data_IF_826235385190
#
_entry.id   IF_826235385190
#
_cell.length_a   1.000
_cell.length_b   1.000
_cell.length_c   1.000
_cell.angle_alpha   90.00
_cell.angle_beta   90.00
_cell.angle_gamma   90.00
#
_symmetry.space_group_name_H-M   'P 1'
#
loop_
_entity.id
_entity.type
_entity.pdbx_description
1 polymer ?
#
# COMPACT_ATOMS: atom_id res chain seq x y z
N UNK A 1 27.22 -8.72 -37.90
CA UNK A 1 26.59 -9.20 -37.84
C UNK A 1 26.64 -10.00 -39.64
N UNK A 2 26.59 -11.46 -39.77
CA UNK A 2 26.81 -11.80 -41.48
C UNK A 2 25.30 -11.64 -41.98
N UNK A 3 24.49 -11.99 -41.51
CA UNK A 3 22.98 -11.66 -41.94
C UNK A 3 22.56 -11.04 -42.71
N UNK A 4 22.62 -9.17 -41.90
CA UNK A 4 22.69 -8.41 -42.54
C UNK A 4 23.58 -7.01 -43.28
N UNK A 5 24.85 -8.10 -43.77
CA UNK A 5 25.92 -7.11 -44.40
C UNK A 5 25.42 -6.93 -45.73
N UNK A 6 24.39 -8.32 -46.32
CA UNK A 6 24.24 -8.39 -47.60
C UNK A 6 23.09 -7.21 -47.93
N UNK A 7 22.25 -6.84 -47.10
CA UNK A 7 21.20 -5.66 -47.30
C UNK A 7 21.72 -4.68 -47.88
N UNK A 8 22.97 -4.07 -47.36
CA UNK A 8 24.15 -2.93 -47.12
C UNK A 8 24.90 -2.92 -48.17
N UNK A 9 25.26 -4.02 -48.91
CA UNK A 9 26.75 -4.21 -49.97
C UNK A 9 26.52 -3.30 -51.27
N UNK A 10 24.69 -2.96 -51.57
CA UNK A 10 24.54 -2.12 -52.93
C UNK A 10 24.25 -0.40 -52.77
N UNK A 11 24.47 -0.24 -51.22
CA UNK A 11 23.83 1.39 -51.09
C UNK A 11 25.77 2.02 -51.39
N UNK A 12 25.50 3.21 -51.88
CA UNK A 12 26.57 4.03 -51.84
C UNK A 12 27.04 4.50 -49.89
N UNK A 13 28.26 4.81 -50.06
CA UNK A 13 29.06 5.23 -48.50
C UNK A 13 28.25 6.44 -48.22
N UNK A 14 27.81 7.38 -49.02
CA UNK A 14 27.15 8.61 -48.82
C UNK A 14 25.89 8.26 -48.21
N UNK A 15 24.96 7.12 -48.48
CA UNK A 15 23.90 6.77 -48.24
C UNK A 15 23.95 5.80 -47.04
N UNK A 16 24.79 5.05 -46.64
CA UNK A 16 25.41 4.41 -45.53
C UNK A 16 25.67 5.48 -44.42
N UNK A 17 26.89 6.59 -44.38
CA UNK A 17 26.84 7.43 -43.45
C UNK A 17 25.71 8.23 -43.06
N UNK A 18 24.92 8.79 -44.22
CA UNK A 18 23.58 9.59 -43.64
C UNK A 18 22.68 8.65 -42.84
N UNK A 19 22.53 7.39 -43.13
CA UNK A 19 21.87 6.24 -42.55
C UNK A 19 21.99 5.94 -41.16
N UNK A 20 23.22 5.99 -41.13
CA UNK A 20 24.29 5.87 -39.83
C UNK A 20 23.59 7.20 -38.58
N UNK A 21 24.19 8.56 -39.47
CA UNK A 21 23.61 9.15 -38.58
C UNK A 21 22.31 9.59 -38.11
N UNK A 22 21.56 9.61 -39.30
CA UNK A 22 20.08 9.68 -38.94
C UNK A 22 19.55 8.77 -38.10
N UNK A 23 19.82 7.09 -38.06
CA UNK A 23 19.42 6.23 -36.65
C UNK A 23 20.17 6.76 -35.42
N UNK A 24 21.34 7.43 -35.71
CA UNK A 24 21.74 7.43 -34.16
C UNK A 24 20.67 9.24 -33.53
N UNK A 25 21.14 9.58 -34.31
CA UNK A 25 20.04 11.06 -33.85
C UNK A 25 18.44 10.60 -33.57
N UNK A 26 18.33 9.23 -34.50
CA UNK A 26 16.42 9.75 -34.24
C UNK A 26 16.16 8.42 -32.73
N UNK A 27 17.77 7.57 -32.49
CA UNK A 27 17.39 6.41 -31.36
C UNK A 27 17.68 8.15 -30.39
N UNK A 28 18.58 8.99 -30.11
CA UNK A 28 19.28 9.75 -29.23
C UNK A 28 17.70 10.79 -28.90
N UNK A 29 16.99 11.25 -30.20
CA UNK A 29 16.26 12.74 -29.90
C UNK A 29 15.06 11.35 -29.35
N UNK A 30 14.36 10.40 -29.72
CA UNK A 30 13.49 9.13 -29.48
C UNK A 30 13.43 9.18 -27.83
N UNK A 31 15.09 8.36 -27.19
CA UNK A 31 15.57 8.30 -25.97
C UNK A 31 15.16 9.59 -25.35
N UNK A 32 15.05 10.96 -25.67
CA UNK A 32 15.12 12.31 -25.21
C UNK A 32 13.62 12.59 -24.84
N UNK A 33 12.91 12.38 -25.97
CA UNK A 33 11.70 12.60 -25.90
C UNK A 33 10.81 11.32 -24.78
N UNK A 34 11.18 10.44 -24.79
CA UNK A 34 11.02 9.00 -24.15
C UNK A 34 11.12 9.52 -22.58
N UNK A 35 12.40 9.83 -22.19
CA UNK A 35 13.16 10.29 -20.73
C UNK A 35 11.75 11.39 -20.17
N UNK A 36 11.76 12.60 -21.19
CA UNK A 36 10.74 13.77 -20.46
C UNK A 36 9.08 13.21 -20.54
N UNK A 37 8.75 12.40 -21.64
CA UNK A 37 7.03 11.43 -21.60
C UNK A 37 6.92 10.60 -20.16
N UNK A 38 8.42 9.88 -19.58
CA UNK A 38 7.74 9.20 -18.54
C UNK A 38 7.03 9.59 -17.29
N UNK A 39 7.35 10.93 -16.96
CA UNK A 39 7.19 12.10 -15.58
C UNK A 39 5.41 12.08 -15.86
N UNK A 40 5.23 12.53 -17.13
CA UNK A 40 3.57 13.08 -17.40
C UNK A 40 2.54 11.40 -17.79
N UNK A 41 3.16 10.57 -18.15
CA UNK A 41 2.77 9.09 -18.41
C UNK A 41 2.47 8.07 -17.49
N UNK A 42 1.74 7.12 -17.83
CA UNK A 42 1.55 6.21 -17.66
C UNK A 42 2.80 4.89 -17.09
N UNK A 43 3.60 5.93 -17.47
CA UNK A 43 4.87 4.72 -17.89
C UNK A 43 6.19 5.36 -16.49
N UNK A 44 5.80 6.24 -15.48
CA UNK A 44 6.01 6.44 -14.21
C UNK A 44 6.66 5.34 -13.71
N UNK A 45 5.73 4.33 -13.65
CA UNK A 45 6.33 3.20 -13.08
C UNK A 45 7.48 2.72 -13.11
N UNK A 46 7.85 3.21 -14.27
CA UNK A 46 9.43 2.13 -14.89
C UNK A 46 10.25 2.85 -13.71
N UNK A 47 10.39 4.62 -13.44
CA UNK A 47 11.24 4.89 -12.84
C UNK A 47 11.09 4.83 -11.37
N UNK A 48 9.57 4.35 -10.68
CA UNK A 48 10.12 4.60 -9.34
C UNK A 48 9.98 2.81 -9.13
N UNK A 49 9.59 2.17 -9.93
CA UNK A 49 9.59 0.75 -9.54
C UNK A 49 11.34 0.49 -9.20
N UNK A 50 12.49 1.26 -9.08
CA UNK A 50 13.64 0.89 -8.65
C UNK A 50 13.23 1.29 -6.96
N UNK A 51 13.35 2.69 -6.73
CA UNK A 51 13.07 2.93 -5.83
C UNK A 51 12.01 2.24 -4.48
N UNK A 52 10.79 1.81 -4.86
CA UNK A 52 9.92 1.04 -4.76
C UNK A 52 10.61 -0.59 -4.24
N UNK A 53 11.14 -1.26 -5.00
CA UNK A 53 12.11 -2.68 -4.52
C UNK A 53 12.91 -2.34 -3.52
N UNK A 54 13.66 -1.32 -4.20
CA UNK A 54 14.51 -0.84 -2.77
C UNK A 54 14.21 -1.11 -1.47
N UNK A 55 13.07 0.00 -0.97
CA UNK A 55 12.04 -0.19 0.40
C UNK A 55 11.12 -1.28 -0.01
N UNK A 56 10.84 -2.37 -0.24
CA UNK A 56 9.66 -3.53 -0.18
C UNK A 56 10.49 -4.08 1.08
N UNK A 57 8.94 -4.51 1.54
CA UNK A 57 9.33 -5.50 2.77
C UNK A 57 9.79 -6.41 3.09
N UNK A 58 10.73 -6.80 3.43
CA UNK A 58 11.75 -7.92 3.33
C UNK A 58 11.68 -8.70 4.85
N UNK A 59 10.39 -8.33 5.38
CA UNK A 59 10.25 -9.27 6.51
C UNK A 59 9.45 -10.41 6.12
N UNK A 60 9.01 -11.08 7.26
CA UNK A 60 8.36 -11.99 7.13
C UNK A 60 6.99 -11.75 6.69
N UNK A 61 6.43 -12.47 5.59
CA UNK A 61 4.46 -11.99 5.34
C UNK A 61 3.74 -12.49 5.80
N UNK A 62 2.93 -11.85 6.23
CA UNK A 62 2.10 -11.78 7.43
C UNK A 62 2.54 -11.29 8.71
N UNK A 63 4.06 -10.37 9.16
CA UNK A 63 4.51 -9.89 9.99
C UNK A 63 3.47 -8.53 10.03
N UNK A 64 2.72 -7.69 10.82
CA UNK A 64 2.25 -6.32 11.27
C UNK A 64 3.08 -5.56 12.11
N UNK A 65 3.39 -4.24 11.47
CA UNK A 65 3.82 -3.27 12.61
C UNK A 65 3.07 -3.11 14.03
N UNK A 66 3.51 -2.80 14.79
CA UNK A 66 2.87 -2.18 16.30
C UNK A 66 2.23 -0.46 16.16
N UNK A 67 1.31 -0.12 16.27
CA UNK A 67 1.51 1.31 16.61
C UNK A 67 2.53 1.30 17.66
N UNK A 68 3.44 2.79 17.72
CA UNK A 68 4.20 3.06 18.51
C UNK A 68 3.12 3.68 19.79
N UNK A 69 2.89 4.76 19.62
CA UNK A 69 1.92 5.77 20.25
C UNK A 69 1.12 4.68 21.55
N UNK A 70 0.38 3.52 20.69
CA UNK A 70 0.22 2.21 21.75
C UNK A 70 1.11 1.40 22.49
N UNK A 71 2.35 1.70 22.04
CA UNK A 71 2.98 0.48 22.40
C UNK A 71 3.87 1.16 23.50
N UNK A 72 4.06 2.70 23.62
CA UNK A 72 4.90 3.82 24.67
C UNK A 72 3.83 3.33 25.68
N UNK A 73 2.32 3.95 25.53
CA UNK A 73 1.19 3.45 26.45
C UNK A 73 0.96 2.29 26.99
N UNK A 74 1.58 1.27 26.66
CA UNK A 74 1.26 0.09 27.07
C UNK A 74 2.80 -0.32 28.33
N UNK A 75 3.91 0.40 27.67
CA UNK A 75 4.85 0.16 28.11
C UNK A 75 5.11 1.33 29.50
N UNK A 76 4.36 1.93 29.61
CA UNK A 76 4.48 3.23 30.65
C UNK A 76 3.20 2.49 31.49
N UNK A 77 2.56 1.75 31.32
CA UNK A 77 1.46 1.54 32.01
C UNK A 77 1.92 -0.18 32.70
N UNK A 78 2.86 -1.28 31.94
CA UNK A 78 3.99 -2.08 32.92
C UNK A 78 4.81 -1.40 32.81
N UNK A 79 5.14 -0.34 33.40
CA UNK A 79 6.36 -0.09 34.22
C UNK A 79 5.98 -0.05 35.83
N UNK A 80 6.22 -0.77 36.70
CA UNK A 80 5.97 -0.62 38.23
C UNK A 80 6.51 0.73 38.76
N UNK A 81 7.28 1.29 37.94
CA UNK A 81 7.89 2.40 38.77
C UNK A 81 7.96 3.96 38.18
N UNK A 82 6.61 4.02 37.26
CA UNK A 82 5.90 4.74 36.32
C UNK A 82 4.84 5.38 37.04
N UNK A 83 5.04 6.83 37.58
CA UNK A 83 3.59 7.40 38.23
C UNK A 83 2.87 7.72 37.34
N UNK A 84 1.51 6.63 37.14
CA UNK A 84 0.24 7.21 35.77
C UNK A 84 -0.09 8.25 35.78
N UNK A 85 -0.23 8.93 36.97
CA UNK A 85 -0.89 10.52 37.24
C UNK A 85 0.44 11.72 37.23
N UNK A 86 1.80 11.52 36.81
CA UNK A 86 2.43 12.15 36.48
C UNK A 86 1.99 12.99 35.38
N UNK A 87 1.74 14.34 35.58
CA UNK A 87 1.30 15.61 34.44
C UNK A 87 2.37 15.30 33.83
N UNK A 88 2.01 15.30 31.91
CA UNK A 88 3.28 15.36 31.05
C UNK A 88 3.69 16.74 31.14
N UNK A 89 5.11 16.88 31.04
CA UNK A 89 5.93 17.99 31.22
C UNK A 89 5.06 19.53 30.32
N UNK A 90 4.85 20.64 31.18
CA UNK A 90 3.65 21.93 30.63
C UNK A 90 4.20 21.79 29.03
N UNK A 91 4.26 21.40 28.06
CA UNK A 91 4.29 21.62 26.34
C UNK A 91 4.15 20.46 25.66
N UNK A 92 4.56 19.13 26.37
CA UNK A 92 4.00 17.94 25.50
C UNK A 92 2.83 17.24 25.51
N UNK A 93 2.24 18.06 25.60
CA UNK A 93 0.81 17.70 25.02
C UNK A 93 0.87 17.01 23.20
N UNK A 94 1.21 15.64 23.12
CA UNK A 94 1.67 15.27 21.75
C UNK A 94 -0.15 15.16 21.30
N UNK A 95 -0.08 15.88 20.29
CA UNK A 95 -1.63 15.09 19.61
C UNK A 95 -1.79 14.46 19.24
N UNK A 96 -2.75 13.55 20.12
CA UNK A 96 -3.48 12.14 19.49
C UNK A 96 -2.98 11.73 18.03
N UNK A 97 -2.10 10.92 18.01
CA UNK A 97 -1.74 10.42 16.88
C UNK A 97 -3.33 9.63 16.23
N UNK A 98 -3.51 9.82 15.11
CA UNK A 98 -4.46 8.62 14.44
C UNK A 98 -4.14 7.48 14.24
N UNK A 99 -4.98 6.48 14.50
CA UNK A 99 -4.89 5.36 14.66
C UNK A 99 -4.92 4.93 12.69
N UNK A 100 -4.45 4.38 12.21
CA UNK A 100 -4.20 4.07 11.01
C UNK A 100 -4.54 4.94 9.91
N UNK A 101 -5.39 5.11 8.83
CA UNK A 101 -5.14 5.50 7.24
C UNK A 101 -6.94 6.20 7.10
N UNK A 102 -7.31 7.02 6.74
CA UNK A 102 -8.54 7.23 6.28
C UNK A 102 -8.35 7.80 4.62
N UNK A 103 -6.69 9.03 5.03
CA UNK A 103 -6.78 9.44 3.36
C UNK A 103 -5.39 9.09 3.37
N UNK A 104 -4.91 9.87 2.21
CA UNK A 104 -3.79 9.18 1.57
C UNK A 104 -2.50 10.19 2.50
N UNK A 105 -2.90 10.96 3.30
CA UNK A 105 -2.02 11.54 4.40
C UNK A 105 -1.69 11.02 5.00
N UNK A 106 -2.25 10.16 5.95
CA UNK A 106 -2.37 9.24 7.03
C UNK A 106 -1.40 7.85 6.73
N UNK A 107 -1.28 7.64 5.02
CA UNK A 107 -0.28 6.29 4.55
C UNK A 107 1.22 6.78 4.73
N UNK A 108 2.37 6.41 4.82
CA UNK A 108 3.45 5.95 4.80
C UNK A 108 4.00 6.11 3.31
N UNK A 109 5.31 7.07 3.14
CA UNK A 109 5.71 7.29 2.31
C UNK A 109 6.31 5.87 0.98
N UNK A 110 6.53 4.66 1.62
CA UNK A 110 6.53 3.62 1.11
C UNK A 110 5.10 2.73 0.41
N UNK A 111 4.06 3.08 0.99
CA UNK A 111 2.49 2.88 0.69
C UNK A 111 1.93 3.87 -0.33
N UNK A 112 2.67 5.03 0.03
CA UNK A 112 2.38 6.16 -0.98
C UNK A 112 3.23 5.40 -2.67
N UNK A 113 4.58 5.49 -2.20
CA UNK A 113 5.56 4.82 -3.35
C UNK A 113 4.90 3.65 -4.38
N UNK A 114 4.38 2.50 -3.76
CA UNK A 114 4.28 1.53 -4.26
C UNK A 114 2.71 1.63 -4.90
N UNK A 115 2.15 2.60 -4.48
CA UNK A 115 0.91 3.41 -5.60
C UNK A 115 1.19 3.57 -6.50
N UNK A 116 2.48 4.02 -6.82
CA UNK A 116 2.36 4.92 -8.24
C UNK A 116 3.41 4.17 -8.72
N UNK A 117 4.26 3.02 -8.25
CA UNK A 117 5.22 1.83 -8.50
C UNK A 117 3.83 0.41 -9.29
N UNK A 118 2.67 0.81 -9.62
CA UNK A 118 1.72 -0.39 -9.65
C UNK A 118 2.10 -0.56 -11.11
N UNK A 119 2.55 -1.75 -11.54
CA UNK A 119 2.43 -2.22 -13.02
C UNK A 119 1.03 -2.24 -13.73
N UNK A 120 -0.07 -2.20 -12.98
CA UNK A 120 -1.15 -2.66 -13.06
C UNK A 120 -1.51 -4.53 -13.81
N UNK A 121 -0.21 -4.97 -13.87
CA UNK A 121 -0.19 -5.96 -14.34
C UNK A 121 -1.52 -7.05 -13.63
N UNK A 122 -2.32 -6.95 -12.95
CA UNK A 122 -3.04 -7.88 -12.37
C UNK A 122 -2.68 -8.80 -11.95
N UNK A 123 -1.77 -9.43 -11.07
CA UNK A 123 -1.35 -10.84 -11.05
C UNK A 123 -1.78 -10.45 -9.45
N UNK A 124 -1.80 -9.77 -8.48
CA UNK A 124 -1.93 -9.70 -7.25
C UNK A 124 -3.37 -9.98 -6.84
N UNK A 125 -4.61 -9.47 -7.80
CA UNK A 125 -5.59 -10.03 -8.78
C UNK A 125 -6.34 -11.32 -8.94
N UNK A 126 -5.40 -11.48 -9.46
CA UNK A 126 -5.38 -13.01 -10.23
C UNK A 126 -5.22 -14.23 -9.39
N UNK A 127 -4.46 -14.03 -8.50
CA UNK A 127 -4.01 -14.77 -7.34
C UNK A 127 -5.17 -14.42 -5.72
N UNK A 128 -5.75 -13.50 -5.82
CA UNK A 128 -6.51 -13.12 -4.61
C UNK A 128 -8.06 -13.70 -4.60
N UNK A 129 -7.95 -15.22 -3.13
CA UNK A 129 -9.47 -15.75 -3.41
C UNK A 129 -10.65 -14.86 -2.70
N UNK A 130 -10.32 -13.70 -2.46
CA UNK A 130 -12.18 -12.74 -2.09
C UNK A 130 -12.16 -12.49 -3.53
N UNK A 131 -11.29 -12.15 -4.38
CA UNK A 131 -11.24 -11.73 -6.17
C UNK A 131 -11.86 -13.09 -6.75
N UNK A 132 -11.42 -14.07 -6.41
CA UNK A 132 -11.42 -15.30 -7.15
C UNK A 132 -13.39 -16.00 -7.03
N UNK A 133 -13.74 -15.76 -5.89
CA UNK A 133 -15.08 -15.84 -5.36
C UNK A 133 -16.01 -15.20 -5.46
N UNK A 134 -15.63 -13.79 -6.07
CA UNK A 134 -16.50 -12.93 -6.65
C UNK A 134 -16.98 -11.16 -6.04
N UNK A 135 -15.72 -11.60 -4.78
CA UNK A 135 -15.90 -10.06 -3.84
C UNK A 135 -15.58 -9.28 -4.66
N UNK A 136 -16.19 -7.90 -3.90
CA UNK A 136 -15.53 -6.57 -4.45
C UNK A 136 -13.85 -6.17 -4.81
N UNK A 137 -13.41 -6.87 -3.70
CA UNK A 137 -11.62 -6.76 -3.41
C UNK A 137 -10.62 -6.97 -4.82
N UNK A 138 -10.51 -6.30 -5.38
CA UNK A 138 -9.02 -6.46 -6.03
C UNK A 138 -7.89 -5.48 -5.62
N UNK A 139 -6.84 -6.69 -5.05
CA UNK A 139 -5.49 -6.25 -4.46
C UNK A 139 -5.13 -5.18 -5.73
N UNK A 140 -4.55 -4.85 -6.95
CA UNK A 140 -4.41 -4.23 -7.78
C UNK A 140 -5.62 -2.85 -7.68
N UNK A 141 -6.91 -2.96 -7.90
CA UNK A 141 -7.58 -1.68 -7.97
C UNK A 141 -7.51 -0.91 -5.76
N UNK A 142 -6.63 -1.26 -5.22
CA UNK A 142 -6.13 -0.84 -3.87
C UNK A 142 -5.61 0.12 -4.70
N UNK A 143 -4.14 -0.04 -4.98
CA UNK A 143 -2.96 0.73 -5.37
C UNK A 143 -3.53 1.72 -6.47
N UNK A 144 -4.30 1.33 -7.50
CA UNK A 144 -4.52 2.00 -8.47
C UNK A 144 -5.55 3.46 -8.04
N UNK A 145 -6.40 2.70 -6.88
CA UNK A 145 -7.21 4.18 -6.58
C UNK A 145 -6.34 4.44 -5.56
N UNK A 146 -5.52 4.09 -4.69
CA UNK A 146 -4.71 4.91 -3.42
C UNK A 146 -4.12 6.20 -4.77
N UNK A 147 -3.44 6.18 -5.62
CA UNK A 147 -2.81 6.83 -6.75
C UNK A 147 -3.59 7.73 -7.38
N UNK A 148 -5.29 7.09 -7.65
CA UNK A 148 -5.88 8.12 -8.72
C UNK A 148 -6.14 9.41 -7.38
N UNK A 149 -6.36 8.80 -6.06
CA UNK A 149 -6.09 9.64 -5.45
C UNK A 149 -5.42 10.45 -4.96
N UNK A 150 -4.19 10.70 -4.44
CA UNK A 150 -3.22 10.79 -4.71
C UNK A 150 -3.09 12.09 -6.01
N UNK A 151 -3.07 11.49 -7.23
CA UNK A 151 -3.09 12.67 -8.20
C UNK A 151 -4.24 13.75 -8.28
N UNK A 152 -5.41 13.23 -7.54
CA UNK A 152 -6.21 14.02 -7.05
C UNK A 152 -5.40 15.45 -6.05
N UNK A 153 -5.32 14.50 -5.43
CA UNK A 153 -4.60 15.65 -3.95
C UNK A 153 -3.34 16.58 -4.61
N UNK A 154 -2.80 16.07 -5.50
CA UNK A 154 -1.39 16.66 -5.88
C UNK A 154 -2.15 17.35 -6.56
N UNK A 155 -3.08 17.54 -7.54
CA UNK A 155 -3.70 18.42 -8.65
C UNK A 155 -4.21 19.59 -8.05
N UNK A 156 -5.05 19.82 -6.65
CA UNK A 156 -5.55 20.22 -5.51
C UNK A 156 -4.42 21.26 -4.78
N UNK A 157 -3.51 21.11 -4.30
CA UNK A 157 -2.23 21.03 -3.73
C UNK A 157 -1.31 22.44 -5.27
N UNK A 158 -1.23 21.90 -6.57
CA UNK A 158 -0.56 22.53 -7.55
C UNK A 158 -1.31 24.04 -7.62
N UNK A 159 -2.66 23.72 -7.93
CA UNK A 159 -3.60 24.68 -7.97
C UNK A 159 -3.73 25.77 -6.57
N UNK A 160 -3.75 25.11 -5.69
CA UNK A 160 -4.16 26.05 -4.30
C UNK A 160 -2.63 26.53 -3.93
N UNK A 161 -1.77 25.98 -4.00
CA UNK A 161 -0.40 26.09 -3.43
C UNK A 161 -0.22 25.22 -1.54
N UNK A 162 -1.75 24.72 -1.26
CA UNK A 162 -1.30 23.56 -0.36
C UNK A 162 -2.97 22.94 -0.53
N UNK A 163 -3.24 22.17 0.04
CA UNK A 163 -4.11 20.78 0.10
C UNK A 163 -5.24 21.90 0.57
N UNK A 164 -6.49 22.33 -0.25
CA UNK A 164 -7.63 22.57 0.14
C UNK A 164 -8.68 20.98 0.46
N UNK A 165 -9.29 21.08 1.14
CA UNK A 165 -10.17 19.89 1.77
C UNK A 165 -11.31 19.89 0.42
N UNK A 166 -11.31 18.50 -0.55
CA UNK A 166 -11.96 18.60 -1.51
C UNK A 166 -13.59 17.51 -1.33
N UNK A 167 -14.02 17.55 0.27
CA UNK A 167 -14.81 16.50 1.07
C UNK A 167 -14.64 15.05 0.40
N UNK A 168 -13.49 14.84 -0.31
CA UNK A 168 -12.94 13.52 -0.71
C UNK A 168 -12.03 13.02 0.61
N UNK A 169 -11.95 11.14 0.65
CA UNK A 169 -11.44 10.59 1.12
C UNK A 169 -10.96 9.20 0.54
N UNK A 170 -9.83 8.73 0.97
CA UNK A 170 -9.49 7.46 0.39
C UNK A 170 -10.15 5.96 0.98
N UNK A 171 -11.02 7.04 1.87
CA UNK A 171 -11.60 5.85 2.60
C UNK A 171 -13.20 6.05 2.02
N UNK A 172 -14.32 5.25 2.15
CA UNK A 172 -15.57 5.43 1.05
C UNK A 172 -15.61 5.70 -0.13
N UNK A 173 -15.00 6.88 -0.22
CA UNK A 173 -15.01 7.43 -1.76
C UNK A 173 -14.47 6.53 -2.76
N UNK A 174 -13.04 5.99 -2.37
CA UNK A 174 -12.62 5.31 -3.42
C UNK A 174 -12.37 3.81 -3.03
N UNK A 175 -11.92 3.72 -2.06
CA UNK A 175 -11.91 2.32 -1.28
C UNK A 175 -13.05 2.10 -0.29
N UNK A 176 -13.82 1.20 -0.81
CA UNK A 176 -15.23 0.69 0.21
C UNK A 176 -14.84 -0.40 1.75
N UNK A 177 -15.65 -0.29 2.48
CA UNK A 177 -15.87 -0.85 3.40
C UNK A 177 -15.57 -2.30 3.26
N UNK A 178 -16.19 -2.84 2.32
CA UNK A 178 -16.45 -3.97 1.77
C UNK A 178 -15.39 -4.43 1.06
N UNK A 179 -14.61 -3.71 0.05
CA UNK A 179 -13.44 -3.97 -0.39
C UNK A 179 -12.27 -4.42 1.05
N UNK A 180 -12.30 -3.59 1.71
CA UNK A 180 -11.67 -3.77 2.99
C UNK A 180 -11.71 -4.94 3.66
N UNK A 181 -12.87 -5.16 4.24
CA UNK A 181 -13.60 -6.56 4.67
C UNK A 181 -13.14 -7.41 4.08
N UNK A 182 -13.21 -7.65 2.61
CA UNK A 182 -13.11 -8.86 1.81
C UNK A 182 -11.89 -9.53 2.12
N UNK A 183 -10.88 -9.11 2.36
CA UNK A 183 -9.24 -9.24 2.34
C UNK A 183 -9.34 -10.47 3.92
N UNK A 184 -8.11 -11.34 3.17
CA UNK A 184 -8.30 -12.66 4.10
C UNK A 184 -6.87 -12.59 4.98
N UNK A 185 -6.10 -11.21 4.67
CA UNK A 185 -4.79 -11.23 5.34
C UNK A 185 -4.06 -12.02 4.92
N UNK A 186 -4.08 -12.84 3.48
CA UNK A 186 -3.49 -14.59 3.13
C UNK A 186 -1.92 -13.95 2.24
N UNK A 187 -1.56 -12.44 2.36
CA UNK A 187 -0.30 -12.20 1.80
C UNK A 187 -0.44 -12.63 0.07
N UNK A 188 -0.98 -12.90 -0.53
CA UNK A 188 -0.79 -13.80 -1.64
C UNK A 188 -0.53 -12.82 -2.70
N UNK A 189 -1.54 -11.50 -2.50
CA UNK A 189 -0.97 -10.47 -3.46
C UNK A 189 0.25 -9.97 -3.43
N UNK A 190 0.80 -10.00 -2.37
CA UNK A 190 2.27 -9.42 -1.98
C UNK A 190 2.81 -10.28 -2.11
N UNK A 191 3.46 -11.70 -2.40
CA UNK A 191 4.20 -12.67 -2.28
C UNK A 191 4.14 -12.66 -4.62
N UNK A 192 3.19 -12.84 -4.71
CA UNK A 192 2.78 -12.29 -6.36
C UNK A 192 3.07 -11.56 -7.48
N UNK A 193 3.73 -9.93 -6.60
CA UNK A 193 4.20 -9.10 -7.50
C UNK A 193 5.44 -8.81 -7.80
N UNK A 194 5.63 -8.67 -8.89
CA UNK A 194 7.09 -9.16 -9.67
C UNK A 194 7.66 -7.49 -8.88
N UNK A 195 7.05 -6.54 -8.75
CA UNK A 195 8.25 -5.48 -8.27
C UNK A 195 7.95 -5.61 -6.54
N UNK A 196 7.67 -6.44 -5.37
CA UNK A 196 7.28 -6.37 -4.31
C UNK A 196 6.73 -5.27 -3.67
N UNK A 197 5.49 -4.77 -4.24
CA UNK A 197 4.53 -3.78 -3.49
C UNK A 197 3.58 -4.38 -2.14
N UNK A 198 3.31 -4.04 -1.75
CA UNK A 198 2.37 -4.91 -0.51
C UNK A 198 1.37 -3.77 -0.29
N UNK A 199 0.25 -4.46 -1.62
CA UNK A 199 -1.03 -3.73 -1.66
C UNK A 199 -2.23 -4.16 0.11
N UNK A 200 -1.41 -4.70 0.91
CA UNK A 200 -2.07 -5.05 2.16
C UNK A 200 -1.81 -4.49 3.26
N UNK A 201 -0.65 -3.91 3.51
CA UNK A 201 -0.52 -3.02 4.33
C UNK A 201 -1.57 -1.81 4.24
N UNK A 202 -1.83 -1.08 3.09
CA UNK A 202 -2.75 0.22 3.04
C UNK A 202 -4.14 -0.81 3.37
N UNK A 203 -4.41 -2.07 3.05
CA UNK A 203 -5.43 -2.46 3.57
C UNK A 203 -5.41 -2.59 5.42
N UNK A 204 -4.25 -2.99 5.49
CA UNK A 204 -4.30 -2.95 7.11
C UNK A 204 -4.70 -1.68 7.90
N UNK A 205 -3.74 -0.78 7.66
CA UNK A 205 -3.79 0.75 7.78
C UNK A 205 -5.57 1.22 8.18
N UNK A 206 -6.19 1.00 6.75
CA UNK A 206 -7.62 1.77 7.00
C UNK A 206 -8.21 0.43 7.54
N UNK A 207 -8.34 -0.55 7.94
CA UNK A 207 -8.92 -1.77 8.73
C UNK A 207 -8.87 -1.19 10.15
N UNK A 208 -7.48 -0.41 10.64
CA UNK A 208 -7.23 -0.15 11.96
C UNK A 208 -7.80 1.31 11.77
N UNK A 209 -7.74 2.45 11.24
CA UNK A 209 -8.77 3.48 11.23
C UNK A 209 -10.41 3.00 11.50
N UNK A 210 -11.01 1.91 10.66
CA UNK A 210 -11.70 1.73 10.85
C UNK A 210 -12.64 0.78 12.12
N UNK A 211 -11.58 0.37 13.13
CA UNK A 211 -11.56 -0.11 14.06
C UNK A 211 -11.11 0.99 15.05
N UNK A 212 -10.24 1.50 15.64
CA UNK A 212 -9.58 2.34 16.37
C UNK A 212 -10.48 3.38 16.24
N UNK A 213 -10.67 4.35 15.12
CA UNK A 213 -11.11 5.36 15.04
C UNK A 213 -12.55 5.37 15.22
N UNK A 214 -12.80 5.07 14.16
CA UNK A 214 -14.83 5.01 13.85
C UNK A 214 -15.50 3.64 14.10
N UNK A 215 -15.03 3.19 15.66
CA UNK A 215 -15.59 1.83 16.24
C UNK A 215 -16.59 1.01 14.87
N UNK A 216 -15.89 1.08 13.63
CA UNK A 216 -16.76 0.35 12.78
C UNK A 216 -16.14 -0.85 12.24
N UNK A 217 -16.01 -2.12 12.73
CA UNK A 217 -15.62 -3.47 12.77
C UNK A 217 -17.61 -3.86 12.48
N UNK A 218 -16.90 -4.84 11.59
CA UNK A 218 -18.16 -5.77 11.47
C UNK A 218 -18.40 -6.55 13.04
N UNK A 219 -19.76 -6.68 12.78
CA UNK A 219 -20.22 -7.54 14.18
C UNK A 219 -19.71 -8.61 14.91
N UNK A 220 -19.40 -9.74 14.20
CA UNK A 220 -18.61 -10.78 14.58
C UNK A 220 -17.14 -10.32 15.12
N UNK A 221 -16.40 -9.70 14.13
CA UNK A 221 -15.51 -9.16 15.54
C UNK A 221 -15.44 -8.30 16.32
N UNK A 222 -16.72 -7.72 16.56
CA UNK A 222 -16.80 -7.53 17.93
C UNK A 222 -16.90 -7.86 19.18
N UNK A 223 -17.99 -9.09 18.60
CA UNK A 223 -18.28 -10.11 19.45
C UNK A 223 -16.74 -10.75 20.05
N UNK A 224 -15.99 -11.12 18.98
CA UNK A 224 -14.94 -12.14 19.25
C UNK A 224 -14.05 -11.17 20.16
N UNK A 225 -13.93 -9.66 19.85
CA UNK A 225 -13.13 -8.92 21.15
C UNK A 225 -14.00 -8.66 22.35
N UNK A 226 -14.75 -9.03 22.47
CA UNK A 226 -15.14 -8.52 23.79
C UNK A 226 -15.21 -9.98 24.09
N UNK A 227 -15.51 -11.39 23.60
CA UNK A 227 -14.93 -12.69 24.53
C UNK A 227 -13.99 -12.37 24.82
N UNK A 228 -12.53 -12.21 23.79
CA UNK A 228 -11.09 -12.30 24.43
C UNK A 228 -10.91 -11.61 25.68
N UNK A 229 -11.55 -10.14 26.06
CA UNK A 229 -12.15 -9.24 26.40
C UNK A 229 -12.16 -10.24 28.06
N UNK A 230 -13.37 -10.17 27.78
CA UNK A 230 -14.50 -10.80 28.99
C UNK A 230 -13.37 -12.40 29.34
N UNK A 231 -13.41 -13.32 28.13
CA UNK A 231 -13.38 -14.29 28.43
C UNK A 231 -11.80 -15.70 28.06
N UNK A 232 -11.14 -14.50 27.85
CA UNK A 232 -9.35 -14.68 26.91
C UNK A 232 -9.75 -15.84 25.91
N UNK A 233 -10.75 -15.76 25.38
CA UNK A 233 -11.00 -16.96 24.28
C UNK A 233 -12.00 -16.30 23.60
N UNK A 234 -11.59 -16.20 21.94
CA UNK A 234 -12.53 -15.72 21.03
C UNK A 234 -13.72 -16.02 20.78
N UNK A 235 -14.15 -17.50 21.32
CA UNK A 235 -15.17 -17.84 21.46
C UNK A 235 -16.00 -17.56 23.28
N UNK A 236 -17.33 -18.12 23.17
CA UNK A 236 -18.18 -17.98 24.16
C UNK A 236 -18.35 -19.31 24.67
N UNK A 237 -17.10 -19.79 25.37
CA UNK A 237 -17.16 -21.38 25.59
C UNK A 237 -17.12 -21.09 27.53
N UNK A 238 -17.73 -22.19 28.41
CA UNK A 238 -17.38 -21.85 29.65
C UNK A 238 -15.74 -22.24 29.96
N UNK A 239 -15.40 -21.18 30.98
CA UNK A 239 -14.11 -21.43 31.16
C UNK A 239 -13.64 -23.11 32.35
N UNK A 240 -14.86 -23.71 32.11
CA UNK A 240 -14.41 -24.92 33.46
C UNK A 240 -14.21 -25.91 32.41
N UNK A 241 -15.16 -25.90 31.09
CA UNK A 241 -14.68 -26.63 29.68
C UNK A 241 -13.46 -26.69 29.20
N UNK A 242 -12.54 -25.42 29.29
CA UNK A 242 -11.02 -25.20 29.13
C UNK A 242 -10.49 -26.68 28.95
N UNK A 243 -10.18 -27.56 30.04
CA UNK A 243 -9.46 -28.59 30.08
C UNK A 243 -9.99 -29.96 29.13
N UNK A 244 -11.17 -29.88 28.80
CA UNK A 244 -12.11 -31.34 28.29
C UNK A 244 -10.99 -31.92 27.70
N UNK A 245 -10.20 -31.35 26.52
CA UNK A 245 -9.24 -32.15 25.47
C UNK A 245 -8.72 -32.42 25.97
N UNK A 246 -7.92 -32.08 27.41
CA UNK A 246 -6.67 -32.87 27.80
C UNK A 246 -7.53 -34.26 28.89
N UNK A 247 -8.78 -34.82 28.53
CA UNK A 247 -9.30 -35.65 29.32
C UNK A 247 -9.72 -37.24 27.61
N UNK A 248 -9.56 -36.58 26.57
CA UNK A 248 -9.60 -37.06 25.69
C UNK A 248 -8.19 -37.78 25.26
#
# INVERSE_FOLDING_TARGET
STFLAPIFNNFSDGFLFFTEKAAWWFHFVGILFFMNYLYYSKHLHIILAFPSTWYANLEKKGKFNNLESVTKEIKLMMDPNADPYAAPAEGEAEVPSKFGAEDVFDLNQVQLLNAYSCTECGRCTSVCPANITGKKLSPRLILMKTRDRLEEVGRNIDKNGSFVDDGKKLLNDYITKEELWACTTCNACTEACPVLLDPLSIIFEMRRFLVMEQSAAPQELNLMMTNVENNAAPWQYNQADRLNWAND
#
